data_IF_175347089680
#
_entry.id   IF_175347089680
#
_cell.length_a   1.000
_cell.length_b   1.000
_cell.length_c   1.000
_cell.angle_alpha   90.00
_cell.angle_beta   90.00
_cell.angle_gamma   90.00
#
_symmetry.space_group_name_H-M   'P 1'
#
loop_
_entity.id
_entity.type
_entity.pdbx_description
1 polymer ?
#
# COMPACT_ATOMS: atom_id res chain seq x y z
N UNK A 1 45.46 -2.47 -18.57
CA UNK A 1 44.87 -2.80 -17.38
C UNK A 1 43.88 -3.66 -17.34
N UNK A 2 43.46 -5.28 -16.75
CA UNK A 2 42.38 -5.44 -16.62
C UNK A 2 41.72 -5.41 -15.40
N UNK A 3 40.03 -4.60 -15.81
CA UNK A 3 39.76 -4.30 -15.08
C UNK A 3 38.51 -5.87 -14.48
N UNK A 4 38.56 -6.22 -13.18
CA UNK A 4 38.07 -7.33 -13.07
C UNK A 4 36.18 -6.65 -12.34
N UNK A 5 35.64 -6.94 -12.85
CA UNK A 5 34.02 -6.67 -12.86
C UNK A 5 33.67 -7.73 -11.70
N UNK A 6 32.64 -6.97 -11.01
CA UNK A 6 32.87 -7.41 -9.20
C UNK A 6 31.10 -8.55 -9.72
N UNK A 7 31.54 -9.32 -9.31
CA UNK A 7 30.43 -10.58 -9.15
C UNK A 7 29.50 -10.44 -8.55
N UNK A 8 28.67 -10.03 -9.53
CA UNK A 8 26.94 -10.00 -9.47
C UNK A 8 26.38 -10.96 -8.57
N UNK A 9 25.80 -10.75 -7.26
CA UNK A 9 25.47 -11.75 -6.28
C UNK A 9 24.33 -12.42 -7.34
N UNK A 10 24.19 -13.69 -6.90
CA UNK A 10 23.30 -14.29 -7.24
C UNK A 10 22.05 -14.25 -7.11
N UNK A 11 20.99 -14.10 -7.75
CA UNK A 11 19.02 -13.70 -6.84
C UNK A 11 19.34 -14.84 -5.77
N UNK A 12 18.91 -14.48 -4.88
CA UNK A 12 18.71 -15.33 -3.50
C UNK A 12 17.13 -16.12 -3.93
N UNK A 13 16.34 -17.10 -3.39
CA UNK A 13 15.68 -18.14 -3.53
C UNK A 13 14.35 -17.45 -3.11
N UNK A 14 13.55 -18.18 -3.89
CA UNK A 14 11.76 -17.79 -3.48
C UNK A 14 11.24 -16.66 -4.45
N UNK A 15 9.76 -16.62 -4.09
CA UNK A 15 8.88 -16.21 -4.75
C UNK A 15 8.37 -14.91 -3.57
N UNK A 16 8.46 -13.60 -3.21
CA UNK A 16 7.98 -12.79 -2.52
C UNK A 16 6.77 -11.99 -3.38
N UNK A 17 5.54 -12.05 -2.40
CA UNK A 17 4.48 -11.58 -3.15
C UNK A 17 4.01 -10.34 -2.36
N UNK A 18 3.54 -9.13 -2.48
CA UNK A 18 3.07 -8.02 -1.93
C UNK A 18 2.02 -7.85 -2.39
N UNK A 19 0.82 -8.03 -1.39
CA UNK A 19 -0.70 -7.57 -1.27
C UNK A 19 -0.82 -6.38 -0.22
N UNK A 20 -2.15 -5.41 -0.49
CA UNK A 20 -2.39 -4.40 0.11
C UNK A 20 -3.65 -3.22 -0.43
N UNK A 21 -3.03 -2.15 0.60
CA UNK A 21 -3.37 -1.13 0.17
C UNK A 21 -2.62 0.44 -0.14
N UNK A 22 -3.01 1.28 -0.11
CA UNK A 22 -2.20 2.59 -0.11
C UNK A 22 -0.96 2.80 1.16
N UNK A 23 -1.05 1.77 2.23
CA UNK A 23 -0.11 1.60 3.49
C UNK A 23 0.70 0.93 2.51
N UNK A 24 0.37 -0.47 2.05
CA UNK A 24 1.56 -1.36 0.63
C UNK A 24 2.18 -0.32 -0.13
N UNK A 25 1.41 -0.12 -0.94
CA UNK A 25 1.65 0.39 -2.52
C UNK A 25 2.48 1.86 -2.04
N UNK A 26 1.98 2.70 -1.26
CA UNK A 26 3.27 3.63 -1.36
C UNK A 26 3.01 4.79 -1.95
N UNK A 27 1.56 5.42 -2.16
CA UNK A 27 1.63 6.70 -3.14
C UNK A 27 2.20 7.86 -2.62
N UNK A 28 2.27 8.48 -3.74
CA UNK A 28 3.04 9.95 -3.12
C UNK A 28 4.94 9.49 -3.10
N UNK A 29 5.03 8.43 -2.33
CA UNK A 29 6.16 8.04 -2.75
C UNK A 29 6.93 8.15 -4.01
N UNK A 30 8.19 8.55 -4.06
CA UNK A 30 8.93 8.74 -5.47
C UNK A 30 8.55 7.61 -6.13
N UNK A 31 9.02 7.68 -7.89
CA UNK A 31 9.11 6.66 -8.81
C UNK A 31 8.13 5.88 -8.33
N UNK A 32 6.36 6.43 -9.18
CA UNK A 32 5.78 5.33 -9.01
C UNK A 32 5.72 4.56 -10.46
N UNK A 33 5.50 3.10 -10.02
CA UNK A 33 5.62 2.61 -11.54
C UNK A 33 4.17 1.11 -11.18
N UNK A 34 4.24 0.09 -12.54
CA UNK A 34 3.34 -0.52 -12.69
C UNK A 34 2.14 -0.23 -13.18
N UNK A 35 1.06 -1.37 -13.66
CA UNK A 35 -0.19 -1.19 -13.95
C UNK A 35 -1.46 -1.44 -13.35
N UNK A 36 -2.77 -1.07 -12.81
CA UNK A 36 -2.42 0.72 -13.07
C UNK A 36 -1.48 1.32 -12.78
N UNK A 37 -1.09 2.70 -13.08
CA UNK A 37 -0.40 3.30 -12.77
C UNK A 37 -1.23 3.99 -11.35
N UNK A 38 -2.13 4.56 -11.62
CA UNK A 38 -3.35 4.63 -10.48
C UNK A 38 -3.58 3.72 -8.58
N UNK A 39 -2.37 2.45 -9.33
CA UNK A 39 -2.53 1.96 -7.73
C UNK A 39 -1.49 2.91 -6.68
N UNK A 40 -0.62 3.72 -7.59
CA UNK A 40 0.44 4.27 -6.99
C UNK A 40 0.97 3.57 -6.28
N UNK A 41 1.58 2.45 -6.89
CA UNK A 41 3.00 1.34 -6.15
C UNK A 41 3.97 2.44 -6.57
N UNK A 42 5.25 2.15 -5.12
CA UNK A 42 6.42 3.49 -5.35
C UNK A 42 7.82 2.05 -5.48
N UNK A 43 8.41 2.18 -6.11
CA UNK A 43 9.61 1.39 -6.18
C UNK A 43 10.33 1.35 -4.55
N UNK A 44 9.79 2.64 -4.00
CA UNK A 44 10.61 2.63 -2.49
C UNK A 44 9.26 2.65 -1.13
N UNK A 45 8.71 1.72 -1.69
CA UNK A 45 7.21 1.48 -0.68
C UNK A 45 8.05 0.48 0.15
N UNK A 46 7.43 0.12 1.28
CA UNK A 46 8.07 -0.93 2.31
C UNK A 46 8.24 -2.43 1.19
N UNK A 47 7.71 -2.75 0.69
CA UNK A 47 7.84 -4.23 -0.29
C UNK A 47 9.12 -4.36 -1.42
N UNK A 48 9.01 -3.03 -1.72
CA UNK A 48 10.24 -3.26 -2.29
C UNK A 48 11.33 -2.55 -1.68
N UNK A 49 11.72 -1.65 -0.57
CA UNK A 49 12.84 -1.94 0.43
C UNK A 49 13.08 -3.45 0.83
N UNK A 50 12.51 -4.06 1.09
CA UNK A 50 11.96 -5.74 1.54
C UNK A 50 12.98 -6.35 0.33
N UNK A 51 12.19 -5.94 -0.86
CA UNK A 51 12.58 -6.88 -1.92
C UNK A 51 14.24 -6.45 -2.16
N UNK A 52 14.72 -4.99 -2.55
CA UNK A 52 15.89 -4.54 -2.64
C UNK A 52 17.29 -5.44 -1.59
N UNK A 53 16.40 -5.67 -0.36
CA UNK A 53 17.03 -6.23 0.98
C UNK A 53 17.35 -7.50 0.41
N UNK A 54 16.68 -8.12 0.73
CA UNK A 54 16.67 -9.59 0.56
C UNK A 54 17.13 -10.75 -0.45
N UNK A 55 16.73 -9.81 -2.18
CA UNK A 55 16.71 -9.96 -3.19
C UNK A 55 16.32 -11.25 -3.54
N UNK A 56 14.97 -11.53 -3.60
CA UNK A 56 14.34 -12.90 -4.19
C UNK A 56 14.34 -12.99 -5.52
N UNK A 57 14.29 -14.36 -5.90
CA UNK A 57 14.23 -14.72 -7.33
C UNK A 57 13.21 -13.90 -7.93
N UNK A 58 12.15 -13.83 -7.24
CA UNK A 58 11.08 -13.03 -8.02
C UNK A 58 10.39 -12.11 -6.62
N UNK A 59 9.94 -11.14 -7.47
CA UNK A 59 9.35 -9.62 -6.63
C UNK A 59 7.95 -9.70 -7.61
N UNK A 60 6.86 -9.80 -6.31
CA UNK A 60 5.59 -9.56 -6.93
C UNK A 60 4.65 -8.14 -6.60
N UNK A 61 4.35 -7.33 -6.44
CA UNK A 61 3.74 -6.21 -5.77
C UNK A 61 2.69 -6.16 -6.25
N UNK A 62 0.97 -6.46 -6.11
CA UNK A 62 0.28 -6.33 -6.64
C UNK A 62 -0.66 -5.12 -5.85
N UNK A 63 0.06 -4.66 -4.92
CA UNK A 63 -0.57 -3.88 -3.73
C UNK A 63 -1.48 -2.92 -4.62
N UNK A 64 -2.56 -2.04 -4.18
CA UNK A 64 -3.08 -1.03 -4.98
C UNK A 64 -3.86 0.26 -4.01
N UNK A 65 -3.35 1.51 -4.01
CA UNK A 65 -4.51 2.26 -3.41
C UNK A 65 -5.95 2.42 -3.24
N UNK A 66 -6.10 2.74 -2.05
CA UNK A 66 -7.86 2.70 -1.90
C UNK A 66 -8.51 1.18 -1.97
N UNK A 67 -7.43 0.34 -1.97
CA UNK A 67 -8.04 -1.45 -1.76
C UNK A 67 -8.39 -1.81 -0.88
N UNK A 68 -9.47 -2.40 -0.98
CA UNK A 68 -10.59 -2.65 0.56
C UNK A 68 -10.26 -4.52 0.48
N UNK A 69 -10.59 -5.14 1.47
CA UNK A 69 -10.90 -6.26 2.02
C UNK A 69 -11.21 -7.07 0.41
N UNK A 70 -12.61 -6.60 -0.10
CA UNK A 70 -13.26 -7.06 -1.29
C UNK A 70 -12.07 -6.86 -2.54
N UNK A 71 -11.41 -6.21 -2.72
CA UNK A 71 -10.22 -6.24 -3.71
C UNK A 71 -9.30 -7.33 -4.00
N UNK A 72 -9.22 -8.24 -2.76
CA UNK A 72 -8.71 -9.48 -2.73
C UNK A 72 -9.03 -10.33 -3.48
N UNK A 73 -10.47 -10.31 -3.46
CA UNK A 73 -11.19 -11.39 -4.61
C UNK A 73 -11.91 -11.34 -5.61
N UNK A 74 -11.72 -9.75 -5.57
CA UNK A 74 -12.47 -8.82 -6.84
C UNK A 74 -11.61 -8.04 -7.68
N UNK A 75 -12.03 -7.56 -8.70
CA UNK A 75 -11.42 -6.54 -9.69
C UNK A 75 -11.55 -5.23 -8.90
N UNK A 76 -10.45 -4.60 -8.53
CA UNK A 76 -10.99 -3.00 -7.49
C UNK A 76 -11.08 -1.97 -9.33
N UNK A 77 -12.02 -1.92 -9.23
CA UNK A 77 -12.17 -0.61 -10.43
C UNK A 77 -12.53 0.46 -9.95
N UNK A 78 -12.37 1.71 -11.03
CA UNK A 78 -12.58 3.04 -10.27
C UNK A 78 -11.82 3.60 -9.49
N UNK A 79 -10.72 3.32 -10.00
CA UNK A 79 -9.16 3.91 -9.92
C UNK A 79 -9.34 5.50 -10.53
N UNK A 80 -8.70 6.57 -9.67
CA UNK A 80 -8.72 7.91 -10.05
C UNK A 80 -8.38 7.99 -11.31
N UNK A 81 -7.41 7.40 -12.44
CA UNK A 81 -7.53 7.44 -13.95
C UNK A 81 -7.96 6.45 -14.79
N UNK A 82 -8.64 5.44 -14.22
CA UNK A 82 -9.70 4.73 -15.26
C UNK A 82 -8.75 3.06 -14.83
N UNK A 83 -7.95 3.17 -14.46
CA UNK A 83 -7.43 1.84 -13.89
C UNK A 83 -8.44 0.80 -13.74
N UNK A 84 -7.79 -0.20 -14.04
CA UNK A 84 -8.76 -1.39 -13.11
C UNK A 84 -7.41 -1.92 -12.70
N UNK A 85 -7.64 -2.65 -11.20
CA UNK A 85 -6.54 -3.24 -10.48
C UNK A 85 -7.11 -4.86 -10.68
N UNK A 86 -6.63 -6.36 -11.28
CA UNK A 86 -6.92 -7.29 -10.99
C UNK A 86 -7.03 -8.12 -9.64
N UNK A 87 -7.98 -8.93 -9.27
CA UNK A 87 -8.33 -9.47 -7.70
C UNK A 87 -6.59 -9.88 -7.71
N UNK A 88 -6.32 -8.84 -6.35
CA UNK A 88 -5.18 -9.27 -5.63
C UNK A 88 -4.48 -10.62 -5.28
N UNK A 89 -5.44 -11.65 -5.04
CA UNK A 89 -5.67 -13.06 -5.13
C UNK A 89 -4.89 -13.87 -6.37
N UNK A 90 -4.84 -12.91 -7.30
CA UNK A 90 -4.19 -13.40 -8.71
C UNK A 90 -2.95 -13.95 -8.85
N UNK A 91 -2.83 -13.05 -7.80
CA UNK A 91 -0.88 -12.97 -7.99
C UNK A 91 0.23 -13.86 -7.30
N UNK A 92 -0.76 -14.97 -6.19
CA UNK A 92 -1.11 -16.20 -5.40
C UNK A 92 -0.40 -17.04 -5.84
N UNK A 93 0.59 -17.65 -5.75
CA UNK A 93 1.21 -18.76 -6.46
C UNK A 93 1.33 -19.93 -4.69
N UNK A 94 1.30 -21.00 -5.46
CA UNK A 94 2.16 -21.89 -4.43
C UNK A 94 3.46 -22.13 -4.01
N UNK A 95 4.35 -21.55 -4.86
CA UNK A 95 5.70 -21.74 -4.62
C UNK A 95 5.92 -20.29 -4.03
N UNK A 96 5.11 -19.43 -3.42
CA UNK A 96 5.66 -18.40 -3.06
C UNK A 96 5.84 -18.53 -1.43
N UNK A 97 7.03 -17.79 -1.01
CA UNK A 97 8.22 -17.89 -0.03
C UNK A 97 8.00 -17.00 1.35
N UNK A 98 7.43 -16.04 0.53
CA UNK A 98 6.47 -14.66 1.39
C UNK A 98 5.54 -14.33 1.03
N UNK A 99 4.54 -13.66 1.75
CA UNK A 99 3.94 -13.44 1.30
C UNK A 99 3.20 -11.82 2.49
N UNK A 100 3.53 -10.70 2.07
CA UNK A 100 2.94 -9.41 3.31
C UNK A 100 1.63 -8.93 2.61
N UNK A 101 0.78 -8.71 3.74
CA UNK A 101 -0.53 -7.99 3.57
C UNK A 101 -0.74 -6.97 4.44
N UNK A 102 -1.33 -5.53 3.76
CA UNK A 102 -1.31 -4.76 4.55
C UNK A 102 -2.82 -4.18 3.68
N UNK A 103 -3.84 -4.57 4.72
CA UNK A 103 -5.28 -4.18 4.00
C UNK A 103 -6.09 -3.71 5.11
N UNK A 104 -7.38 -2.96 5.03
CA UNK A 104 -8.62 -2.93 5.81
C UNK A 104 -8.66 -1.30 6.84
N UNK A 105 -8.03 -0.76 6.22
CA UNK A 105 -7.84 0.58 6.32
C UNK A 105 -8.83 1.99 6.07
N UNK A 106 -9.24 1.24 4.60
CA UNK A 106 -10.18 1.73 3.32
C UNK A 106 -11.59 1.08 3.62
N UNK A 107 -11.39 -0.22 4.50
CA UNK A 107 -12.69 -0.62 4.92
C UNK A 107 -13.33 -0.46 6.50
N UNK A 108 -12.49 -0.10 6.91
CA UNK A 108 -12.89 1.21 8.41
C UNK A 108 -13.01 2.11 7.90
N UNK A 109 -12.74 2.95 7.10
CA UNK A 109 -12.88 4.23 6.95
C UNK A 109 -11.99 5.73 7.10
N UNK A 110 -10.89 4.66 7.61
CA UNK A 110 -9.82 5.20 8.52
C UNK A 110 -9.10 6.81 7.40
N UNK A 111 -8.91 6.55 5.86
CA UNK A 111 -8.99 7.62 5.49
C UNK A 111 -9.68 8.62 5.25
N UNK A 112 -11.29 8.90 5.66
CA UNK A 112 -12.03 9.60 5.46
C UNK A 112 -11.73 10.12 6.94
N UNK A 113 -11.17 9.47 8.00
CA UNK A 113 -10.93 10.39 9.20
C UNK A 113 -9.60 10.75 9.18
N UNK A 114 -9.15 10.99 8.45
CA UNK A 114 -7.20 11.46 8.87
C UNK A 114 -7.80 12.34 7.48
N UNK A 115 -8.88 12.38 6.34
CA UNK A 115 -9.24 13.68 5.61
C UNK A 115 -9.71 14.78 6.24
N UNK A 116 -11.19 14.26 6.91
CA UNK A 116 -11.74 15.29 7.93
C UNK A 116 -10.99 15.96 8.76
N UNK A 117 -9.87 15.06 9.80
CA UNK A 117 -9.02 15.47 10.10
C UNK A 117 -8.37 16.52 10.03
N UNK A 118 -7.20 16.34 8.65
CA UNK A 118 -7.11 17.21 7.98
C UNK A 118 -7.40 18.64 7.59
N UNK A 119 -8.46 18.39 6.93
CA UNK A 119 -9.31 19.71 7.18
C UNK A 119 -9.49 20.38 7.66
N UNK A 120 -10.18 19.81 9.56
CA UNK A 120 -10.85 20.79 10.53
C UNK A 120 -9.13 21.03 11.12
N UNK A 121 -8.30 20.80 11.11
CA UNK A 121 -6.52 21.27 11.28
C UNK A 121 -6.27 21.94 10.29
N UNK A 122 -7.12 22.85 8.97
CA UNK A 122 -6.54 23.78 8.31
C UNK A 122 -6.80 24.93 9.00
N UNK A 123 -8.17 25.03 10.03
CA UNK A 123 -8.77 26.20 10.91
C UNK A 123 -7.97 26.00 12.11
N UNK A 124 -7.64 25.02 12.77
CA UNK A 124 -7.30 25.17 14.06
C UNK A 124 -6.15 24.01 14.15
N UNK A 125 -5.11 24.37 13.72
CA UNK A 125 -3.65 23.89 13.36
C UNK A 125 -2.95 23.13 14.80
N UNK A 126 -2.99 23.38 15.50
CA UNK A 126 -2.81 23.60 16.72
C UNK A 126 -3.86 23.30 18.23
N UNK A 127 -5.09 23.17 17.57
CA UNK A 127 -5.95 22.65 18.33
C UNK A 127 -6.64 21.38 18.28
N UNK A 128 -7.61 21.34 18.69
CA UNK A 128 -8.42 19.72 18.95
C UNK A 128 -9.77 19.56 18.34
N UNK A 129 -10.23 20.87 17.48
CA UNK A 129 -11.00 20.33 16.36
C UNK A 129 -11.52 18.93 15.74
N UNK A 130 -10.38 17.96 15.71
CA UNK A 130 -10.72 16.84 14.93
C UNK A 130 -11.13 15.78 16.48
N UNK A 131 -10.27 16.13 17.56
CA UNK A 131 -10.83 14.96 18.83
C UNK A 131 -12.25 15.86 18.92
N UNK A 132 -12.81 16.60 19.10
CA UNK A 132 -14.15 17.01 19.41
C UNK A 132 -15.05 17.00 18.32
N UNK A 133 -14.83 16.77 17.19
CA UNK A 133 -15.89 16.65 16.17
C UNK A 133 -16.25 14.38 16.19
N UNK A 134 -14.89 13.80 16.68
CA UNK A 134 -14.46 12.53 16.86
C UNK A 134 -15.48 12.05 18.12
N UNK A 135 -15.04 12.90 19.07
CA UNK A 135 -15.10 12.11 20.29
C UNK A 135 -15.81 13.05 21.29
N UNK A 136 -17.22 13.93 20.48
CA UNK A 136 -17.86 14.67 21.72
C UNK A 136 -18.31 14.06 22.80
N UNK A 137 -17.68 15.09 23.91
CA UNK A 137 -18.13 14.43 25.48
C UNK A 137 -17.38 13.26 25.85
N UNK A 138 -16.11 13.13 25.31
CA UNK A 138 -15.12 12.09 25.30
C UNK A 138 -15.51 10.14 25.07
N UNK A 139 -16.79 10.26 24.11
CA UNK A 139 -17.20 9.01 23.63
C UNK A 139 -16.89 9.25 21.79
N UNK A 140 -15.27 8.25 21.98
CA UNK A 140 -15.03 8.05 20.47
C UNK A 140 -16.08 7.25 19.17
N UNK A 141 -15.69 8.05 18.31
CA UNK A 141 -16.74 7.68 17.18
C UNK A 141 -16.46 6.92 15.96
N UNK A 142 -14.87 7.13 16.14
CA UNK A 142 -14.31 6.52 14.98
C UNK A 142 -14.50 5.07 14.46
N UNK A 143 -14.62 4.46 16.26
CA UNK A 143 -14.53 3.18 15.72
C UNK A 143 -16.24 2.16 15.38
N UNK A 144 -17.14 3.33 14.88
CA UNK A 144 -18.30 3.21 14.74
C UNK A 144 -18.06 3.48 13.20
N UNK A 145 -17.13 4.03 12.69
CA UNK A 145 -17.20 4.26 10.95
C UNK A 145 -16.65 2.69 10.19
#
# INVERSE_FOLDING_TARGET
MLFSAPAAAAPGSGVYIALGDSYTSGPLVPNQHGSPIDCGRSDHNYPSLIAAEFQPAEFIDVSCGSAKTKDMAAPQTGLPLGGTNPPQFDALRADATLVTVGIGGNDAGLVGVGEKCGQLGLLDPFGTACRDYYAPGGNDSVQAK
#
